data_IF_831640773809
#
_entry.id   IF_831640773809
#
_cell.length_a   1.000
_cell.length_b   1.000
_cell.length_c   1.000
_cell.angle_alpha   90.00
_cell.angle_beta   90.00
_cell.angle_gamma   90.00
#
_symmetry.space_group_name_H-M   'P 1'
#
loop_
_entity.id
_entity.type
_entity.pdbx_description
1 polymer ?
#
# COMPACT_ATOMS: atom_id res chain seq x y z
N UNK A 1 5.81 -20.05 17.29
CA UNK A 1 6.15 -19.15 15.71
C UNK A 1 6.55 -18.02 16.06
N UNK A 2 6.71 -17.43 16.52
CA UNK A 2 7.12 -16.06 16.66
C UNK A 2 8.82 -16.64 17.12
N UNK A 3 9.27 -17.03 17.89
CA UNK A 3 10.45 -17.63 18.65
C UNK A 3 10.90 -18.22 17.69
N UNK A 4 10.29 -19.16 17.08
CA UNK A 4 10.76 -20.03 15.46
C UNK A 4 11.29 -19.02 14.62
N UNK A 5 10.13 -18.22 14.26
CA UNK A 5 10.78 -17.18 13.59
C UNK A 5 11.96 -16.33 13.63
N UNK A 6 12.06 -15.80 14.78
CA UNK A 6 13.72 -15.06 14.74
C UNK A 6 15.01 -15.84 15.37
N UNK A 7 14.78 -17.05 15.59
CA UNK A 7 15.52 -18.23 15.69
C UNK A 7 15.75 -18.71 14.28
N UNK A 8 14.97 -18.77 13.17
CA UNK A 8 15.20 -18.93 12.11
C UNK A 8 15.76 -18.15 10.89
N UNK A 9 14.95 -16.63 10.97
CA UNK A 9 15.51 -15.59 10.46
C UNK A 9 17.37 -15.22 10.99
N UNK A 10 17.87 -15.71 12.18
CA UNK A 10 19.12 -15.72 12.74
C UNK A 10 19.70 -16.87 11.98
N UNK A 11 19.29 -17.81 11.99
CA UNK A 11 19.92 -18.82 11.13
C UNK A 11 20.03 -18.81 9.94
N UNK A 12 19.02 -18.25 9.66
CA UNK A 12 19.48 -17.69 7.87
C UNK A 12 20.33 -16.85 7.50
N UNK A 13 20.19 -15.68 8.66
CA UNK A 13 21.45 -14.80 8.70
C UNK A 13 22.93 -14.65 8.56
N UNK A 14 22.85 -16.31 9.74
CA UNK A 14 24.43 -16.58 9.55
C UNK A 14 25.01 -17.49 8.68
N UNK A 15 24.01 -18.03 7.76
CA UNK A 15 24.33 -18.67 6.51
C UNK A 15 25.35 -17.72 5.59
N UNK A 16 26.11 -18.37 4.54
CA UNK A 16 26.86 -17.80 3.67
C UNK A 16 26.02 -17.26 2.88
N UNK A 17 25.10 -18.24 2.12
CA UNK A 17 23.99 -17.49 1.36
C UNK A 17 23.34 -16.17 1.87
N UNK A 18 23.03 -16.02 3.17
CA UNK A 18 22.52 -14.65 3.50
C UNK A 18 23.28 -13.24 3.35
N UNK A 19 24.54 -14.17 3.69
CA UNK A 19 25.56 -12.79 3.81
C UNK A 19 25.96 -12.43 2.51
N UNK A 20 25.67 -13.35 1.48
CA UNK A 20 26.17 -12.54 0.18
C UNK A 20 25.17 -12.16 -0.77
N UNK A 21 23.57 -12.15 -0.68
CA UNK A 21 22.61 -11.45 -1.63
C UNK A 21 21.90 -10.75 -0.65
N UNK A 22 21.47 -10.74 0.12
CA UNK A 22 20.47 -10.53 1.27
C UNK A 22 20.90 -9.31 1.80
N UNK A 23 21.76 -9.35 2.55
CA UNK A 23 22.14 -8.14 3.30
C UNK A 23 22.75 -7.44 2.78
N UNK A 24 23.25 -7.28 1.63
CA UNK A 24 23.89 -6.34 0.78
C UNK A 24 22.70 -5.46 0.01
N UNK A 25 21.60 -6.05 -0.19
CA UNK A 25 20.20 -5.06 -0.26
C UNK A 25 19.37 -4.69 0.59
N UNK A 26 19.46 -4.69 1.71
CA UNK A 26 19.04 -4.34 3.08
C UNK A 26 19.06 -2.42 2.76
N UNK A 27 18.02 -2.01 3.68
CA UNK A 27 17.42 -0.72 3.46
C UNK A 27 19.19 -0.06 4.49
N UNK A 28 19.71 0.94 3.91
CA UNK A 28 20.75 1.67 4.60
C UNK A 28 21.32 1.94 5.91
N UNK A 29 19.60 2.48 6.31
CA UNK A 29 19.64 2.26 7.67
C UNK A 29 19.91 1.22 8.97
N UNK A 30 19.77 0.03 8.06
CA UNK A 30 19.89 -1.21 8.83
C UNK A 30 21.31 -2.03 8.29
N UNK A 31 22.55 -1.31 9.35
CA UNK A 31 24.16 -2.13 8.65
C UNK A 31 24.15 -3.30 9.16
N UNK A 32 24.63 -4.26 8.95
CA UNK A 32 25.00 -5.60 9.39
C UNK A 32 24.99 -5.90 10.34
N UNK A 33 26.13 -4.82 11.16
CA UNK A 33 26.56 -4.65 12.76
C UNK A 33 25.18 -4.44 13.38
N UNK A 34 24.15 -3.58 13.29
CA UNK A 34 23.10 -3.10 14.16
C UNK A 34 21.94 -4.15 14.04
N UNK A 35 21.79 -4.82 13.07
CA UNK A 35 20.83 -5.73 12.42
C UNK A 35 21.03 -6.91 13.80
N UNK A 36 22.77 -7.36 13.53
CA UNK A 36 23.01 -8.68 14.77
C UNK A 36 22.74 -8.54 16.34
N UNK A 37 23.14 -6.90 16.31
CA UNK A 37 23.00 -6.28 17.60
C UNK A 37 21.04 -6.43 18.24
N UNK A 38 20.75 -5.98 17.29
CA UNK A 38 19.24 -5.86 16.94
C UNK A 38 18.36 -7.63 17.13
N UNK A 39 19.06 -8.20 16.41
CA UNK A 39 18.46 -9.71 16.79
C UNK A 39 18.67 -10.10 17.78
N UNK A 40 19.74 -10.18 18.46
CA UNK A 40 20.45 -10.17 20.02
C UNK A 40 19.24 -9.67 21.16
N UNK A 41 19.41 -8.02 20.99
CA UNK A 41 18.27 -7.96 22.18
C UNK A 41 16.89 -8.03 21.91
N UNK A 42 16.56 -8.93 20.56
CA UNK A 42 15.10 -9.15 20.40
C UNK A 42 15.01 -10.63 21.20
N UNK A 43 16.09 -11.50 20.96
CA UNK A 43 16.14 -12.79 21.45
C UNK A 43 16.29 -12.61 23.48
N UNK A 44 17.31 -11.69 23.45
CA UNK A 44 17.10 -11.32 25.40
C UNK A 44 15.74 -10.79 25.60
N UNK A 45 14.97 -9.70 24.84
CA UNK A 45 13.29 -9.64 25.44
C UNK A 45 12.68 -10.79 24.97
N UNK A 46 12.98 -11.42 24.52
CA UNK A 46 11.79 -12.72 24.08
C UNK A 46 12.11 -13.77 25.33
N UNK A 47 13.01 -13.91 25.67
CA UNK A 47 13.44 -14.59 27.14
C UNK A 47 12.98 -14.21 28.32
N UNK A 48 13.53 -13.04 28.83
CA UNK A 48 13.07 -12.30 29.61
C UNK A 48 11.60 -11.86 29.97
N UNK A 49 11.07 -11.53 29.17
CA UNK A 49 9.83 -11.30 28.74
C UNK A 49 8.56 -12.79 28.76
N UNK A 50 9.02 -13.50 28.79
CA UNK A 50 8.20 -15.16 28.39
C UNK A 50 7.36 -14.79 27.64
N UNK A 51 7.78 -13.88 26.22
CA UNK A 51 7.22 -14.19 25.05
C UNK A 51 6.66 -15.21 24.43
N UNK A 52 7.44 -16.42 24.70
CA UNK A 52 6.14 -17.56 24.42
C UNK A 52 5.09 -17.98 24.70
N UNK A 53 4.82 -17.77 25.86
CA UNK A 53 4.03 -18.02 27.20
C UNK A 53 2.59 -16.86 26.82
N UNK A 54 2.91 -15.69 26.59
CA UNK A 54 2.03 -14.75 26.34
C UNK A 54 1.84 -15.22 24.36
N UNK A 55 2.64 -15.21 23.60
CA UNK A 55 2.17 -15.78 21.97
C UNK A 55 1.44 -16.78 22.43
N UNK A 56 1.51 -18.11 23.01
CA UNK A 56 0.60 -19.73 23.00
C UNK A 56 -0.19 -19.07 23.70
N UNK A 57 -0.46 -17.85 24.65
CA UNK A 57 -1.92 -17.49 25.39
C UNK A 57 -2.95 -16.89 24.17
N UNK A 58 -2.60 -16.14 23.63
CA UNK A 58 -3.04 -15.25 22.24
C UNK A 58 -3.55 -16.07 21.32
N UNK A 59 -3.03 -17.53 21.48
CA UNK A 59 -3.21 -18.67 20.09
C UNK A 59 -4.48 -18.40 19.39
N UNK A 60 -5.74 -18.36 20.15
CA UNK A 60 -7.25 -17.95 19.83
C UNK A 60 -7.47 -16.56 18.90
N UNK A 61 -6.37 -15.33 19.10
CA UNK A 61 -7.08 -14.24 18.58
C UNK A 61 -6.20 -14.75 17.52
N UNK A 62 -4.58 -15.03 17.02
CA UNK A 62 -3.63 -15.26 16.27
C UNK A 62 -4.64 -16.28 15.11
N UNK A 63 -5.23 -16.79 15.52
CA UNK A 63 -6.00 -17.97 14.36
C UNK A 63 -7.41 -17.28 13.88
N UNK A 64 -7.70 -16.81 14.25
CA UNK A 64 -9.02 -15.91 14.23
C UNK A 64 -8.71 -14.65 12.92
N UNK A 65 -7.31 -13.99 13.40
CA UNK A 65 -6.57 -13.46 12.53
C UNK A 65 -6.39 -13.75 11.23
N UNK A 66 -5.36 -14.79 11.31
CA UNK A 66 -5.04 -15.44 10.02
C UNK A 66 -6.95 -16.61 9.14
N UNK A 67 -7.40 -16.63 10.01
CA UNK A 67 -8.70 -17.36 8.85
C UNK A 67 -9.02 -16.14 8.42
N UNK A 68 -9.63 -14.82 8.66
CA UNK A 68 -9.60 -13.74 8.28
C UNK A 68 -9.12 -13.58 7.01
N UNK A 69 -8.15 -13.50 6.83
CA UNK A 69 -6.95 -12.53 6.02
C UNK A 69 -6.52 -13.56 4.73
N UNK A 70 -7.08 -14.90 5.64
CA UNK A 70 -7.06 -16.24 4.20
C UNK A 70 -7.91 -16.31 4.00
N UNK A 71 -9.07 -15.68 4.28
CA UNK A 71 -10.72 -15.74 3.63
C UNK A 71 -10.52 -14.55 2.41
N UNK A 72 -10.38 -13.38 2.95
CA UNK A 72 -10.10 -12.51 2.15
C UNK A 72 -9.24 -12.38 1.26
N UNK A 73 -8.18 -12.85 1.27
CA UNK A 73 -7.03 -13.37 0.05
C UNK A 73 -7.49 -14.10 -0.92
N UNK A 74 -8.65 -15.42 -0.48
CA UNK A 74 -9.01 -16.26 -1.63
C UNK A 74 -10.05 -15.57 -2.23
N UNK A 75 -11.20 -14.76 -1.62
CA UNK A 75 -12.05 -13.98 -1.91
C UNK A 75 -12.03 -12.66 -3.00
N UNK A 76 -10.78 -12.17 -2.27
CA UNK A 76 -10.36 -11.34 -3.58
C UNK A 76 -10.07 -11.51 -4.95
N UNK A 77 -9.31 -12.52 -5.15
CA UNK A 77 -8.57 -12.92 -6.18
C UNK A 77 -7.20 -12.03 -6.72
N UNK A 78 -6.67 -11.22 -5.81
CA UNK A 78 -5.73 -9.98 -5.95
C UNK A 78 -4.71 -10.72 -6.29
N UNK A 79 -4.14 -12.30 -5.63
CA UNK A 79 -2.99 -13.03 -5.36
C UNK A 79 -2.72 -13.46 -7.62
N UNK A 80 -4.02 -13.73 -8.15
CA UNK A 80 -4.13 -14.18 -9.11
C UNK A 80 -4.37 -13.14 -10.11
N UNK A 81 -4.99 -11.69 -9.57
CA UNK A 81 -4.71 -10.65 -11.22
C UNK A 81 -3.61 -10.29 -10.87
N UNK A 82 -3.01 -9.90 -9.61
CA UNK A 82 -1.37 -10.00 -9.68
C UNK A 82 -0.23 -10.48 -10.72
N UNK A 83 -0.43 -11.93 -10.60
CA UNK A 83 0.38 -12.47 -11.46
C UNK A 83 -0.21 -12.39 -12.87
N UNK A 84 -1.19 -12.23 -13.12
CA UNK A 84 -1.51 -12.13 -14.57
C UNK A 84 -1.49 -10.80 -15.22
N UNK A 85 -1.76 -9.97 -14.27
CA UNK A 85 -1.61 -8.26 -14.75
C UNK A 85 -0.02 -7.90 -14.95
N UNK A 86 0.59 -8.63 -14.35
CA UNK A 86 2.19 -8.27 -14.21
C UNK A 86 2.85 -9.29 -15.05
N UNK A 87 2.25 -10.13 -15.47
CA UNK A 87 3.11 -10.96 -16.22
C UNK A 87 3.91 -11.82 -15.34
N UNK A 88 3.64 -12.53 -14.38
CA UNK A 88 5.03 -12.88 -13.43
C UNK A 88 5.14 -14.32 -13.50
N UNK A 89 5.95 -14.84 -14.34
CA UNK A 89 6.27 -16.40 -14.53
C UNK A 89 7.35 -17.26 -13.81
N UNK A 90 7.43 -16.63 -12.35
CA UNK A 90 8.50 -16.95 -11.40
C UNK A 90 7.45 -17.84 -10.39
N UNK A 91 7.71 -18.84 -9.40
CA UNK A 91 6.83 -19.54 -8.31
C UNK A 91 6.56 -17.83 -7.71
N UNK A 92 4.92 -17.60 -7.11
CA UNK A 92 4.83 -16.10 -6.89
C UNK A 92 3.88 -17.08 -5.48
N UNK A 93 4.83 -16.21 -4.03
CA UNK A 93 3.91 -16.80 -2.86
C UNK A 93 3.18 -15.21 -2.56
N UNK A 94 2.44 -15.50 -1.77
CA UNK A 94 1.74 -14.28 -1.31
C UNK A 94 1.51 -14.61 0.16
N UNK A 95 1.86 -13.95 1.32
CA UNK A 95 1.37 -14.18 2.50
C UNK A 95 0.76 -13.02 3.11
N UNK A 96 -0.48 -12.49 4.06
CA UNK A 96 -0.89 -11.58 4.71
C UNK A 96 -0.09 -12.18 6.06
N UNK A 97 0.13 -10.70 6.97
CA UNK A 97 0.82 -10.72 8.53
C UNK A 97 -0.26 -9.95 9.10
N UNK A 98 -1.06 -10.26 9.88
CA UNK A 98 -1.80 -9.16 10.86
C UNK A 98 -0.89 -9.65 11.59
N UNK A 99 -1.17 -7.90 11.90
CA UNK A 99 -0.01 -7.42 13.00
C UNK A 99 -0.49 -6.26 13.79
N UNK A 100 -0.65 -6.68 15.34
CA UNK A 100 -1.48 -5.73 16.11
C UNK A 100 -0.56 -4.20 16.39
N UNK A 101 0.45 -4.24 15.98
CA UNK A 101 1.61 -3.21 15.60
C UNK A 101 1.11 -2.07 14.73
N UNK A 102 0.84 -3.05 13.64
CA UNK A 102 0.45 -1.76 12.24
C UNK A 102 -1.23 -1.10 12.51
N UNK A 103 -1.30 -0.27 11.81
CA UNK A 103 -2.76 0.48 11.77
C UNK A 103 -2.73 0.86 10.15
N UNK A 104 -1.87 0.06 9.08
CA UNK A 104 -1.99 0.70 8.24
C UNK A 104 -1.89 -0.56 7.12
N UNK A 105 -1.08 -0.69 6.03
CA UNK A 105 -0.23 -1.64 5.32
C UNK A 105 1.64 -1.57 5.20
N UNK A 106 1.98 -2.64 4.63
CA UNK A 106 3.22 -2.35 4.02
C UNK A 106 3.31 -3.64 3.00
N UNK A 107 3.63 -3.44 1.07
CA UNK A 107 4.25 -4.58 0.67
C UNK A 107 5.39 -5.10 0.68
N UNK A 108 6.29 -5.56 1.38
CA UNK A 108 7.44 -5.67 0.96
C UNK A 108 7.54 -6.99 0.06
N UNK A 109 8.56 -7.40 -0.86
CA UNK A 109 8.68 -8.14 -1.88
C UNK A 109 10.30 -8.95 -1.44
N UNK A 110 10.32 -10.15 -1.40
CA UNK A 110 11.97 -10.89 -1.61
C UNK A 110 11.95 -11.37 -2.94
N UNK A 111 13.16 -11.68 -3.11
CA UNK A 111 13.19 -12.65 -4.17
C UNK A 111 14.58 -13.47 -3.87
N UNK A 112 13.92 -14.75 -3.75
CA UNK A 112 15.03 -16.02 -3.24
C UNK A 112 14.87 -17.73 -3.98
N UNK A 113 15.78 -17.73 -4.78
CA UNK A 113 15.95 -19.20 -4.96
C UNK A 113 15.17 -19.22 -6.49
N UNK A 114 15.00 -18.16 -7.02
CA UNK A 114 14.29 -18.26 -8.20
C UNK A 114 12.78 -17.58 -8.08
N UNK A 115 12.46 -17.84 -6.50
CA UNK A 115 10.29 -17.53 -5.99
C UNK A 115 10.78 -16.19 -5.75
N UNK A 116 9.38 -15.86 -6.14
CA UNK A 116 8.95 -14.32 -5.81
C UNK A 116 8.21 -14.45 -4.52
N UNK A 117 8.17 -13.75 -3.31
CA UNK A 117 7.74 -13.61 -2.24
C UNK A 117 6.82 -12.55 -2.00
N UNK A 118 5.82 -12.49 -2.24
CA UNK A 118 5.05 -11.18 -1.82
C UNK A 118 4.46 -11.01 -0.51
N UNK A 119 5.01 -10.03 0.67
CA UNK A 119 4.25 -9.98 1.95
C UNK A 119 3.30 -8.51 1.72
N UNK A 120 2.53 -8.91 3.02
CA UNK A 120 1.24 -7.69 3.31
C UNK A 120 1.43 -7.67 4.76
N UNK A 121 2.26 -6.99 5.33
CA UNK A 121 1.96 -6.41 6.62
C UNK A 121 0.63 -5.89 6.90
N UNK A 122 -0.09 -6.19 7.59
CA UNK A 122 -1.55 -5.56 7.81
C UNK A 122 -2.28 -5.44 9.25
N UNK A 123 -2.75 -4.43 9.18
CA UNK A 123 -3.52 -4.38 10.56
C UNK A 123 -4.47 -5.65 10.87
N UNK A 124 -4.79 -6.00 12.47
CA UNK A 124 -5.80 -6.68 12.86
C UNK A 124 -7.29 -6.28 12.91
N UNK A 125 -7.76 -7.48 12.20
CA UNK A 125 -9.54 -6.62 12.27
C UNK A 125 -9.94 -7.16 13.53
N UNK A 126 -10.72 -6.20 14.15
CA UNK A 126 -10.83 -6.37 15.49
C UNK A 126 -12.52 -6.03 15.35
N UNK A 127 -13.18 -6.50 16.80
CA UNK A 127 -14.84 -6.03 16.58
C UNK A 127 -15.56 -4.93 16.47
N UNK A 128 -15.10 -4.01 16.60
CA UNK A 128 -15.31 -2.99 16.14
C UNK A 128 -15.36 -2.48 14.57
N UNK A 129 -14.56 -3.00 14.20
CA UNK A 129 -14.61 -3.16 12.36
C UNK A 129 -15.84 -4.16 11.72
N UNK A 130 -16.09 -5.13 12.80
CA UNK A 130 -17.15 -6.04 12.66
C UNK A 130 -17.88 -5.56 12.77
N UNK A 131 -18.62 -4.98 13.96
CA UNK A 131 -19.86 -4.26 14.31
C UNK A 131 -20.30 -3.04 13.55
N UNK A 132 -19.42 -2.30 12.67
CA UNK A 132 -19.77 -1.54 11.35
C UNK A 132 -20.12 -2.06 10.26
N UNK A 133 -19.46 -3.04 10.31
CA UNK A 133 -19.49 -4.05 8.61
C UNK A 133 -21.32 -4.64 8.77
N UNK A 134 -21.25 -5.44 10.19
CA UNK A 134 -22.70 -5.53 10.34
C UNK A 134 -23.92 -4.88 10.44
N UNK A 135 -23.87 -3.64 11.41
CA UNK A 135 -24.87 -2.37 11.57
C UNK A 135 -25.52 -1.58 9.94
N UNK A 136 -24.80 -1.57 8.86
CA UNK A 136 -25.16 -0.93 7.98
C UNK A 136 -25.51 -1.89 6.38
N UNK A 137 -26.70 -1.64 5.54
CA UNK A 137 -27.07 -2.52 4.33
C UNK A 137 -25.77 -2.07 3.54
N UNK A 138 -25.30 -3.15 2.82
CA UNK A 138 -24.19 -2.81 1.99
C UNK A 138 -22.73 -2.42 2.22
N UNK A 139 -22.88 -2.24 3.43
CA UNK A 139 -21.81 -2.01 4.24
C UNK A 139 -20.90 -3.55 4.42
N UNK A 140 -21.54 -4.74 4.27
CA UNK A 140 -20.31 -5.73 3.77
C UNK A 140 -19.79 -5.64 2.62
N UNK A 141 -20.70 -5.92 1.61
CA UNK A 141 -19.79 -5.27 -0.09
C UNK A 141 -19.24 -4.20 -0.03
N UNK A 142 -19.27 -3.18 0.35
CA UNK A 142 -18.22 -1.85 0.26
C UNK A 142 -17.08 -2.64 1.46
N UNK A 143 -17.04 -3.11 2.37
CA UNK A 143 -16.08 -3.57 3.20
C UNK A 143 -15.41 -4.36 2.46
N UNK A 144 -15.87 -5.55 1.74
CA UNK A 144 -14.89 -6.52 0.66
C UNK A 144 -14.56 -6.03 -0.22
N UNK A 145 -14.75 -5.10 -0.67
CA UNK A 145 -13.97 -4.48 -1.75
C UNK A 145 -12.90 -3.72 -1.58
N UNK A 146 -13.33 -3.06 -0.30
CA UNK A 146 -11.96 -1.92 0.70
C UNK A 146 -10.80 -3.14 0.79
N UNK A 147 -11.19 -4.11 1.56
CA UNK A 147 -9.97 -5.19 1.55
C UNK A 147 -9.73 -5.74 0.49
N UNK A 148 -10.40 -6.38 -0.20
CA UNK A 148 -10.13 -6.60 -1.73
C UNK A 148 -9.18 -5.45 -2.93
N UNK A 149 -9.27 -4.33 -2.56
CA UNK A 149 -8.85 -3.07 -3.22
C UNK A 149 -7.23 -3.05 -2.32
N UNK A 150 -6.90 -2.76 -0.66
CA UNK A 150 -5.94 -3.07 0.21
C UNK A 150 -5.01 -3.93 -0.34
N UNK A 151 -5.76 -5.24 -0.24
CA UNK A 151 -4.74 -6.27 -0.89
C UNK A 151 -4.05 -6.12 -2.32
N UNK A 152 -5.17 -5.96 -2.92
CA UNK A 152 -4.13 -5.85 -4.62
C UNK A 152 -3.54 -4.23 -4.41
N UNK A 153 -3.54 -3.17 -3.85
CA UNK A 153 -2.60 -2.39 -3.90
C UNK A 153 -1.68 -2.66 -2.93
N UNK A 154 -1.12 -3.25 -2.15
CA UNK A 154 -0.20 -3.54 -0.84
C UNK A 154 1.00 -5.01 -2.02
N UNK A 155 0.35 -6.06 -2.27
CA UNK A 155 0.02 -6.68 -3.57
C UNK A 155 0.99 -6.02 -4.54
N UNK A 156 0.94 -4.86 -5.35
CA UNK A 156 1.15 -4.32 -6.61
C UNK A 156 2.89 -3.55 -6.20
N UNK A 157 2.67 -3.63 -4.96
CA UNK A 157 4.50 -2.53 -4.87
C UNK A 157 5.67 -2.98 -5.00
N UNK A 158 5.57 -4.66 -5.01
CA UNK A 158 6.76 -5.27 -5.72
C UNK A 158 7.36 -4.99 -7.57
N UNK A 159 5.65 -4.76 -8.54
CA UNK A 159 5.62 -4.34 -9.52
C UNK A 159 5.82 -2.72 -9.81
N UNK A 160 4.78 -2.33 -9.23
CA UNK A 160 4.97 -1.04 -9.68
C UNK A 160 6.50 -0.08 -9.27
N UNK A 161 6.91 -0.44 -8.30
CA UNK A 161 7.72 0.52 -7.29
C UNK A 161 9.08 0.74 -8.14
N UNK A 162 9.36 -0.53 -9.07
CA UNK A 162 10.54 -0.20 -9.63
C UNK A 162 10.36 0.41 -10.90
N UNK A 163 8.83 0.22 -11.44
CA UNK A 163 8.31 0.65 -13.00
C UNK A 163 8.61 2.16 -12.29
N UNK A 164 7.96 2.62 -11.64
CA UNK A 164 7.57 3.88 -10.94
C UNK A 164 9.60 4.54 -10.41
N UNK A 165 10.30 4.01 -10.17
CA UNK A 165 11.60 4.03 -9.72
C UNK A 165 12.49 4.83 -11.42
N UNK A 166 12.19 3.90 -12.28
CA UNK A 166 13.10 3.46 -13.49
C UNK A 166 12.89 4.82 -14.25
N UNK A 167 11.61 5.20 -13.92
CA UNK A 167 11.07 6.67 -15.25
C UNK A 167 11.14 7.55 -14.33
N UNK A 168 11.26 8.08 -12.68
CA UNK A 168 11.52 9.01 -11.68
C UNK A 168 12.26 9.92 -12.63
N UNK A 169 13.71 9.86 -13.09
CA UNK A 169 14.30 10.65 -13.50
C UNK A 169 13.88 11.74 -14.48
N UNK A 170 13.21 10.69 -15.74
CA UNK A 170 12.02 11.86 -16.81
C UNK A 170 10.63 12.30 -16.38
N UNK A 171 10.08 11.85 -14.92
CA UNK A 171 9.43 12.50 -14.56
C UNK A 171 9.67 13.80 -13.10
N UNK A 172 10.41 13.62 -12.55
CA UNK A 172 10.96 14.44 -11.34
C UNK A 172 11.13 15.63 -11.55
N UNK A 173 10.71 16.88 -12.34
CA UNK A 173 10.65 17.96 -13.11
C UNK A 173 8.94 18.71 -12.86
N UNK A 174 8.53 17.56 -13.14
CA UNK A 174 6.58 17.77 -13.15
C UNK A 174 6.45 17.11 -11.97
N UNK A 175 7.30 15.81 -11.09
CA UNK A 175 6.87 15.69 -9.58
C UNK A 175 6.97 16.86 -8.59
N UNK A 176 7.93 17.38 -9.26
CA UNK A 176 8.50 18.77 -8.08
C UNK A 176 7.51 20.08 -7.89
N UNK A 177 7.21 20.42 -9.21
CA UNK A 177 6.23 21.11 -9.51
C UNK A 177 4.95 21.06 -8.98
N UNK A 178 4.32 19.76 -9.08
CA UNK A 178 2.98 19.60 -8.23
C UNK A 178 3.27 19.15 -7.22
N UNK A 179 4.37 18.42 -6.00
CA UNK A 179 4.05 18.42 -4.99
C UNK A 179 3.84 19.47 -4.38
N UNK A 180 4.15 20.89 -3.74
CA UNK A 180 4.26 21.62 -3.36
C UNK A 180 2.68 22.17 -2.85
N UNK A 181 1.64 21.70 -3.65
CA UNK A 181 0.69 21.90 -3.53
C UNK A 181 -0.39 21.18 -3.14
N UNK A 182 0.34 19.84 -3.33
CA UNK A 182 -0.28 18.52 -2.79
C UNK A 182 0.32 18.61 -1.36
N UNK A 183 1.34 18.66 -1.15
CA UNK A 183 2.25 18.26 0.44
C UNK A 183 1.43 18.37 1.52
N UNK A 184 0.09 18.87 1.73
CA UNK A 184 -0.14 18.54 3.05
C UNK A 184 -0.84 17.13 2.71
N UNK A 185 -2.03 17.13 1.71
CA UNK A 185 -2.37 15.89 1.57
C UNK A 185 -1.48 14.91 1.76
N UNK A 186 -0.46 15.00 0.91
CA UNK A 186 0.48 13.61 1.06
C UNK A 186 1.21 13.64 2.33
N UNK A 187 1.47 14.36 3.05
CA UNK A 187 2.17 14.11 4.41
C UNK A 187 1.08 13.65 5.51
N UNK A 188 -0.05 13.84 5.44
CA UNK A 188 -1.40 13.60 6.16
C UNK A 188 -1.16 11.49 6.18
N UNK A 189 0.02 11.22 4.83
CA UNK A 189 -0.46 9.93 4.34
C UNK A 189 0.83 9.24 4.71
N UNK A 190 1.90 9.87 5.33
CA UNK A 190 3.06 10.01 5.61
C UNK A 190 3.95 10.18 4.23
N UNK A 191 3.68 10.38 3.16
CA UNK A 191 4.65 10.59 2.02
C UNK A 191 5.10 11.62 1.50
N UNK A 192 5.93 12.12 2.52
CA UNK A 192 6.72 13.04 2.80
C UNK A 192 7.37 13.35 1.20
N UNK A 193 7.95 12.89 0.17
CA UNK A 193 8.64 13.58 -0.93
C UNK A 193 7.82 13.13 -2.20
N UNK A 194 8.50 14.44 -3.26
CA UNK A 194 7.48 14.32 -4.65
C UNK A 194 7.92 12.85 -5.41
N UNK A 195 9.09 11.80 -4.88
CA UNK A 195 9.20 10.30 -5.49
C UNK A 195 8.11 9.74 -5.05
N UNK A 196 8.06 9.69 -3.61
CA UNK A 196 7.30 8.42 -2.75
C UNK A 196 5.62 9.42 -3.27
N UNK A 197 5.41 10.36 -3.36
CA UNK A 197 4.35 10.97 -4.17
C UNK A 197 3.59 10.48 -5.09
N UNK A 198 4.85 9.95 -6.38
CA UNK A 198 4.72 9.30 -7.97
C UNK A 198 4.45 8.18 -7.71
N UNK A 199 5.07 7.51 -6.78
CA UNK A 199 5.17 5.76 -6.51
C UNK A 199 3.91 5.53 -6.72
N UNK A 200 3.33 6.37 -5.36
CA UNK A 200 1.97 6.15 -4.78
C UNK A 200 0.97 5.96 -6.11
N UNK A 201 0.81 6.87 -6.90
CA UNK A 201 -0.15 7.66 -8.16
C UNK A 201 -0.20 6.55 -8.95
N UNK A 202 1.41 5.80 -9.35
CA UNK A 202 1.38 4.68 -10.02
C UNK A 202 0.62 3.30 -9.41
N UNK A 203 0.96 2.73 -8.12
CA UNK A 203 0.62 1.89 -7.34
C UNK A 203 -1.11 1.98 -7.31
N UNK A 204 -1.71 3.12 -7.02
CA UNK A 204 -3.23 3.40 -7.13
C UNK A 204 -3.56 3.46 -8.13
N UNK A 205 -2.91 3.62 -9.35
CA UNK A 205 -3.56 3.82 -10.82
C UNK A 205 -3.79 1.79 -11.31
N UNK A 206 -3.20 1.36 -10.84
CA UNK A 206 -2.78 -0.01 -10.86
C UNK A 206 -4.33 -0.92 -9.80
N UNK A 207 -4.27 -0.40 -9.10
CA UNK A 207 -5.53 -0.60 -7.67
C UNK A 207 -6.53 -0.72 -8.56
N UNK A 208 -6.41 0.72 -9.09
CA UNK A 208 -8.06 1.18 -10.22
C UNK A 208 -8.00 -0.04 -11.10
N UNK A 209 -6.68 -0.36 -11.62
CA UNK A 209 -7.53 -1.34 -12.88
C UNK A 209 -7.63 -2.92 -12.20
N UNK A 210 -7.15 -3.11 -11.16
CA UNK A 210 -8.00 -4.33 -10.09
C UNK A 210 -9.81 -4.24 -9.87
N UNK A 211 -9.73 -2.87 -9.28
CA UNK A 211 -11.46 -2.85 -9.01
C UNK A 211 -11.99 -2.75 -10.60
N UNK A 212 -11.35 -2.39 -11.64
CA UNK A 212 -12.04 -1.98 -13.12
C UNK A 212 -12.57 -3.57 -13.17
N UNK A 213 -11.07 -4.39 -13.36
CA UNK A 213 -11.28 -6.03 -13.60
C UNK A 213 -12.99 -7.11 -12.94
N UNK A 214 -12.32 -6.53 -11.48
CA UNK A 214 -12.92 -7.52 -9.94
C UNK A 214 -14.50 -6.77 -9.96
N UNK A 215 -14.47 -6.00 -10.32
CA UNK A 215 -15.87 -5.17 -9.55
C UNK A 215 -16.47 -4.32 -10.67
N UNK A 216 -15.55 -3.82 -12.09
CA UNK A 216 -16.51 -3.03 -12.70
C UNK A 216 -16.35 -1.97 -12.82
N UNK A 217 -16.86 -1.04 -13.93
CA UNK A 217 -16.07 0.62 -14.07
C UNK A 217 -16.65 1.39 -13.29
N UNK A 218 -17.91 1.08 -12.43
CA UNK A 218 -18.54 2.05 -12.01
C UNK A 218 -18.05 1.83 -10.54
N UNK A 219 -17.27 0.78 -9.56
CA UNK A 219 -17.07 0.81 -8.98
C UNK A 219 -15.70 1.32 -8.41
N UNK A 220 -14.84 1.24 -9.74
CA UNK A 220 -13.51 1.34 -10.17
C UNK A 220 -13.56 3.06 -9.87
N UNK A 221 -14.35 4.15 -10.84
CA UNK A 221 -14.84 5.03 -10.48
C UNK A 221 -15.55 5.95 -9.27
N UNK A 222 -16.08 5.18 -8.46
CA UNK A 222 -16.12 5.23 -6.85
C UNK A 222 -15.03 5.79 -6.45
N UNK A 223 -14.35 4.38 -6.54
CA UNK A 223 -12.92 4.61 -5.55
C UNK A 223 -12.24 5.72 -5.98
N UNK A 224 -12.10 5.93 -7.84
CA UNK A 224 -10.86 7.13 -8.02
C UNK A 224 -11.42 8.19 -7.17
N UNK A 225 -12.83 8.79 -7.32
CA UNK A 225 -13.19 9.78 -6.64
C UNK A 225 -12.52 10.09 -5.72
N UNK A 226 -12.55 8.98 -4.49
CA UNK A 226 -11.73 8.67 -3.25
C UNK A 226 -10.73 8.93 -2.85
N UNK A 227 -9.59 8.65 -4.21
CA UNK A 227 -7.72 8.46 -4.71
C UNK A 227 -8.07 9.88 -4.89
N UNK A 228 -8.87 11.08 -5.56
CA UNK A 228 -8.63 12.19 -5.68
C UNK A 228 -8.57 13.11 -4.64
N UNK A 229 -9.89 12.86 -4.41
CA UNK A 229 -10.05 13.53 -2.52
C UNK A 229 -9.18 13.28 -1.97
N UNK A 230 -8.21 12.40 -1.57
CA UNK A 230 -6.82 12.25 -1.09
C UNK A 230 -5.75 13.25 -1.44
N UNK A 231 -5.81 13.54 -2.64
CA UNK A 231 -5.25 14.07 -3.58
C UNK A 231 -3.93 13.50 -4.61
N UNK A 232 -4.57 12.66 -4.95
CA UNK A 232 -3.79 11.33 -6.24
C UNK A 232 -4.49 11.80 -7.42
N UNK A 233 -4.05 13.18 -7.63
CA UNK A 233 -4.46 13.90 -9.04
C UNK A 233 -3.91 13.30 -9.95
N UNK A 234 -2.92 12.87 -10.21
CA UNK A 234 -2.98 11.88 -11.69
C UNK A 234 -2.80 10.81 -11.89
N UNK A 235 -3.62 9.94 -10.74
CA UNK A 235 -4.23 8.39 -10.69
C UNK A 235 -5.13 8.31 -11.78
N UNK A 236 -6.29 9.34 -11.90
CA UNK A 236 -7.01 9.09 -13.28
C UNK A 236 -6.44 8.72 -14.63
N UNK A 237 -5.30 9.59 -15.06
CA UNK A 237 -4.89 9.81 -16.45
C UNK A 237 -3.99 8.66 -16.26
N UNK A 238 -3.31 8.16 -15.24
CA UNK A 238 -2.36 6.75 -15.45
C UNK A 238 -3.34 5.83 -15.23
N UNK A 239 -4.53 5.59 -14.44
CA UNK A 239 -5.43 4.30 -14.60
C UNK A 239 -6.19 4.41 -16.40
N UNK A 240 -6.25 5.43 -16.67
CA UNK A 240 -7.06 5.81 -18.11
C UNK A 240 -5.94 5.17 -19.03
N UNK A 241 -4.46 5.71 -19.14
CA UNK A 241 -3.26 5.26 -19.57
C UNK A 241 -2.71 3.65 -19.79
N UNK A 242 -3.13 2.98 -18.33
CA UNK A 242 -2.50 1.73 -18.21
C UNK A 242 -3.73 1.20 -18.69
N UNK A 243 -4.93 1.45 -18.94
CA UNK A 243 -5.92 0.52 -19.77
C UNK A 243 -5.99 0.69 -20.97
N UNK A 244 -5.40 1.77 -21.54
CA UNK A 244 -5.37 1.79 -23.21
C UNK A 244 -4.05 0.93 -23.42
N UNK A 245 -2.93 1.20 -22.65
CA UNK A 245 -1.69 0.35 -23.17
C UNK A 245 -2.26 -0.93 -23.32
N UNK A 246 -2.78 -1.33 -21.97
CA UNK A 246 -3.55 -2.89 -22.08
C UNK A 246 -4.01 -3.57 -23.18
N UNK A 247 -4.88 -2.60 -23.65
CA UNK A 247 -5.57 -2.34 -24.76
C UNK A 247 -4.72 -2.99 -26.16
N UNK A 248 -3.80 -1.90 -26.32
CA UNK A 248 -3.43 -2.08 -27.52
C UNK A 248 -2.14 -3.36 -27.52
N UNK A 249 -1.74 -3.91 -26.49
CA UNK A 249 -0.44 -4.30 -26.48
C UNK A 249 -1.38 -6.00 -26.18
N UNK A 250 -2.24 -6.33 -26.04
CA UNK A 250 -3.10 -7.01 -25.89
C UNK A 250 -2.87 -8.42 -24.44
N UNK A 251 -2.63 -9.82 -25.26
CA UNK A 251 -2.35 -10.85 -24.12
C UNK A 251 -0.72 -10.72 -23.64
N UNK A 252 0.02 -10.00 -24.68
CA UNK A 252 1.33 -9.97 -24.72
C UNK A 252 1.71 -8.55 -23.33
N UNK A 253 1.33 -7.70 -23.52
CA UNK A 253 1.44 -6.76 -23.03
C UNK A 253 1.66 -7.26 -21.25
N UNK A 254 2.88 -6.19 -21.06
CA UNK A 254 3.15 -6.14 -19.42
C UNK A 254 3.12 -4.82 -18.74
N UNK A 255 2.85 -4.70 -18.07
CA UNK A 255 2.56 -3.38 -17.01
C UNK A 255 4.51 -2.54 -17.33
N UNK A 256 5.08 -2.92 -17.27
CA UNK A 256 6.59 -2.40 -17.62
C UNK A 256 6.52 -1.97 -18.98
N UNK A 257 5.65 -2.41 -19.95
CA UNK A 257 6.06 -1.81 -21.58
C UNK A 257 5.26 -0.35 -21.64
N UNK A 258 4.73 -0.48 -20.65
CA UNK A 258 3.51 1.03 -20.46
C UNK A 258 4.31 2.28 -19.77
N UNK A 259 5.60 2.01 -19.50
CA UNK A 259 6.55 2.79 -19.06
C UNK A 259 6.83 4.58 -19.89
N UNK A 260 7.34 4.14 -21.18
CA UNK A 260 6.77 5.86 -21.95
C UNK A 260 5.67 6.07 -22.21
N UNK A 261 4.69 5.59 -21.75
CA UNK A 261 3.26 6.13 -21.48
C UNK A 261 3.09 6.54 -20.83
N UNK A 262 3.57 6.16 -19.30
CA UNK A 262 3.47 6.73 -17.98
C UNK A 262 3.69 8.16 -17.84
N UNK A 263 5.00 8.17 -18.71
CA UNK A 263 6.08 9.70 -18.58
C UNK A 263 5.54 10.41 -19.40
N UNK A 264 4.68 10.06 -20.55
CA UNK A 264 4.34 11.16 -21.66
C UNK A 264 2.55 11.42 -20.75
N UNK A 265 1.93 10.58 -20.31
CA UNK A 265 0.88 10.81 -19.55
C UNK A 265 1.10 12.01 -18.08
N UNK A 266 2.31 11.73 -17.68
CA UNK A 266 2.52 12.48 -16.36
C UNK A 266 2.98 14.01 -17.14
N UNK A 267 3.98 13.92 -17.64
CA UNK A 267 4.32 15.36 -18.26
C UNK A 267 3.36 15.64 -19.19
N UNK A 268 2.36 15.35 -19.66
CA UNK A 268 1.25 16.29 -20.44
C UNK A 268 1.16 17.42 -19.77
N UNK A 269 0.46 18.61 -20.86
CA UNK A 269 0.06 19.78 -20.27
C UNK A 269 -1.26 19.87 -19.27
N UNK A 270 -1.80 18.76 -19.62
CA UNK A 270 -2.99 18.90 -18.75
C UNK A 270 -2.90 18.61 -17.19
N UNK A 271 -1.72 17.60 -17.11
CA UNK A 271 -1.32 17.58 -15.62
C UNK A 271 -0.99 18.48 -14.94
N UNK A 272 -0.24 19.89 -15.41
CA UNK A 272 0.02 20.90 -15.17
C UNK A 272 -1.52 21.76 -15.22
N UNK A 273 -2.17 21.74 -15.91
CA UNK A 273 -3.49 22.28 -16.10
C UNK A 273 -4.46 21.44 -14.63
N UNK A 274 -4.48 20.49 -14.52
CA UNK A 274 -4.99 19.78 -13.36
C UNK A 274 -4.67 21.02 -12.27
N UNK A 275 -3.29 20.99 -11.82
CA UNK A 275 -2.39 21.96 -10.67
C UNK A 275 -2.97 23.00 -10.85
N UNK A 276 -2.91 23.39 -11.93
CA UNK A 276 -3.33 24.75 -11.90
C UNK A 276 -4.65 25.34 -11.34
N UNK A 277 -5.96 24.43 -11.90
CA UNK A 277 -7.26 24.76 -11.84
C UNK A 277 -7.61 23.98 -9.78
N UNK A 278 -6.70 23.33 -9.20
CA UNK A 278 -6.85 23.20 -8.27
C UNK A 278 -6.16 24.47 -6.95
N UNK A 279 -5.23 25.05 -7.75
CA UNK A 279 -4.69 26.03 -7.52
C UNK A 279 -5.43 27.21 -7.03
N UNK A 280 -6.04 27.40 -8.00
CA UNK A 280 -7.36 28.24 -8.08
C UNK A 280 -8.72 27.52 -7.57
N UNK A 281 -9.08 26.43 -7.04
CA UNK A 281 -9.77 26.27 -6.29
C UNK A 281 -9.50 26.13 -5.06
N UNK A 282 -8.67 26.29 -4.52
CA UNK A 282 -7.94 26.25 -2.79
C UNK A 282 -8.04 27.53 -2.49
N UNK A 283 -6.98 29.05 -3.68
CA UNK A 283 -7.39 30.00 -3.27
C UNK A 283 -8.54 30.88 -3.32
N UNK A 284 -9.57 30.35 -4.15
CA UNK A 284 -11.09 30.59 -3.84
C UNK A 284 -11.71 30.01 -2.93
N UNK A 285 -11.32 29.04 -2.24
CA UNK A 285 -12.23 28.12 -1.12
C UNK A 285 -12.72 29.46 0.14
N UNK A 286 -13.66 28.95 0.55
CA UNK A 286 -14.53 30.61 1.69
C UNK A 286 -13.52 29.63 2.77
N UNK A 287 -12.83 30.80 3.46
CA UNK A 287 -12.21 30.63 4.69
C UNK A 287 -13.19 30.27 5.73
N UNK A 288 -12.91 29.05 6.74
CA UNK A 288 -13.44 29.32 7.45
C UNK A 288 -12.71 29.84 8.71
N UNK A 289 -14.02 31.16 8.76
CA UNK A 289 -13.87 32.20 9.97
C UNK A 289 -13.78 32.03 11.13
N UNK A 290 -14.93 30.99 11.75
CA UNK A 290 -14.72 30.29 13.34
C UNK A 290 -15.52 28.78 12.98
N UNK A 291 -15.30 28.23 14.10
CA UNK A 291 -16.17 26.92 14.23
C UNK A 291 -16.83 27.34 15.61
N UNK A 292 -17.47 26.92 15.99
CA UNK A 292 -18.44 27.09 17.11
C UNK A 292 -18.63 25.46 17.71
N UNK A 293 -18.40 24.83 18.62
CA UNK A 293 -18.09 26.03 19.87
C UNK A 293 -16.70 26.64 19.78
N UNK A 294 -16.32 27.80 20.69
CA UNK A 294 -14.81 28.06 20.12
C UNK A 294 -14.03 26.76 21.41
N UNK A 295 -12.85 27.30 21.50
CA UNK A 295 -11.82 26.35 21.99
C UNK A 295 -12.10 27.11 23.80
N UNK A 296 -12.09 25.91 24.46
CA UNK A 296 -12.74 26.43 25.82
C UNK A 296 -14.38 26.63 26.30
N UNK A 297 -14.80 26.48 25.15
CA UNK A 297 -16.44 26.48 25.66
C UNK A 297 -17.10 24.98 26.77
N UNK A 298 -17.52 25.39 27.89
CA UNK A 298 -18.04 24.73 28.42
C UNK A 298 -19.33 23.99 28.24
N UNK A 299 -19.71 23.11 28.37
CA UNK A 299 -21.14 22.78 28.41
C UNK A 299 -22.00 23.18 26.94
N UNK A 300 -21.38 22.77 26.02
CA UNK A 300 -21.75 22.47 25.14
C UNK A 300 -23.00 21.57 24.90
N UNK A 301 -23.86 21.63 23.83
CA UNK A 301 -25.28 20.93 23.76
C UNK A 301 -24.89 19.68 22.94
N UNK A 302 -24.83 18.52 22.54
CA UNK A 302 -24.51 17.46 21.62
C UNK A 302 -25.63 17.79 20.88
N UNK A 303 -26.87 18.26 21.04
CA UNK A 303 -27.80 18.79 19.76
C UNK A 303 -27.49 19.71 18.57
N UNK A 304 -26.51 20.21 18.82
CA UNK A 304 -26.22 21.70 18.26
C UNK A 304 -25.28 21.48 17.51
#
# INVERSE_FOLDING_TARGET
IAFEFVDSVAAFLSTERAKAETLDSLDPRWPRERLGEFLKQLRDFARQSKFSEFYAAQAPLYRTQCEFWQNRLEQSQAASWAKRFYGETRPLHFTVIPSALENGGVGPALEMNGEFYCYMVSMVFNSEMRRKIEAEPGAAESFEMRISSFLAHEFSHPWTNPVANAIYPQIQATAEKIFPTLQEAMKRQSYGTPRTMMIEMLNRAAELVYLHDRYGKEKAERHLAVQKANGFLLTERLFRCILAEREKGGASWRFSDGARAYIDCINADESLQLLHSLELAIKNAPSLVSISPENGAKNVDPAT
#
